data_IF_420764779018
#
_entry.id   IF_420764779018
#
_cell.length_a   1.000
_cell.length_b   1.000
_cell.length_c   1.000
_cell.angle_alpha   90.00
_cell.angle_beta   90.00
_cell.angle_gamma   90.00
#
_symmetry.space_group_name_H-M   'P 1'
#
loop_
_entity.id
_entity.type
_entity.pdbx_description
1 polymer ?
#
# COMPACT_ATOMS: atom_id res chain seq x y z
N UNK A 1 -20.29 21.93 10.41
CA UNK A 1 -21.10 22.83 10.66
C UNK A 1 -21.84 22.77 12.41
N UNK A 2 -22.61 21.25 11.98
CA UNK A 2 -22.91 20.65 12.81
C UNK A 2 -22.58 20.02 14.18
N UNK A 3 -21.29 19.93 14.20
CA UNK A 3 -20.13 20.39 15.26
C UNK A 3 -19.00 22.25 15.22
N UNK A 4 -19.98 23.13 15.24
CA UNK A 4 -19.15 24.41 15.25
C UNK A 4 -18.32 24.98 14.25
N UNK A 5 -18.26 24.08 12.97
CA UNK A 5 -17.42 24.45 12.46
C UNK A 5 -17.39 25.72 11.25
N UNK A 6 -16.93 26.48 11.01
CA UNK A 6 -17.63 27.31 9.59
C UNK A 6 -18.20 26.61 8.75
N UNK A 7 -19.29 27.75 7.83
CA UNK A 7 -19.60 26.87 6.62
C UNK A 7 -18.51 26.54 5.43
N UNK A 8 -17.57 27.74 4.99
CA UNK A 8 -16.66 27.53 4.19
C UNK A 8 -15.51 27.16 4.42
N UNK A 9 -15.17 26.04 5.43
CA UNK A 9 -14.45 25.55 6.42
C UNK A 9 -13.54 24.49 5.42
N UNK A 10 -14.59 23.92 4.10
CA UNK A 10 -13.74 22.42 3.32
C UNK A 10 -14.41 23.06 2.08
N UNK A 11 -13.90 22.94 1.08
CA UNK A 11 -13.75 23.77 -0.24
C UNK A 11 -13.10 22.74 -1.45
N UNK A 12 -13.39 22.38 -2.64
CA UNK A 12 -12.75 22.29 -3.66
C UNK A 12 -12.30 23.09 -4.86
N UNK A 13 -11.68 22.34 -5.87
CA UNK A 13 -11.07 23.17 -6.69
C UNK A 13 -12.28 22.47 -7.97
N UNK A 14 -13.23 23.55 -8.75
CA UNK A 14 -13.96 22.62 -9.65
C UNK A 14 -13.09 22.38 -10.83
N UNK A 15 -12.19 23.28 -11.28
CA UNK A 15 -11.36 22.99 -12.13
C UNK A 15 -9.88 22.13 -12.36
N UNK A 16 -10.35 20.89 -12.68
CA UNK A 16 -9.36 19.46 -12.77
C UNK A 16 -8.19 20.17 -13.91
N UNK A 17 -7.13 20.96 -13.54
CA UNK A 17 -6.32 20.55 -13.75
C UNK A 17 -4.68 20.36 -13.19
N UNK A 18 -3.50 19.72 -13.99
CA UNK A 18 -2.33 20.51 -12.98
C UNK A 18 -1.79 21.85 -12.81
N UNK A 19 -2.19 22.52 -13.77
CA UNK A 19 -2.49 24.42 -13.54
C UNK A 19 -2.95 24.52 -12.30
N UNK A 20 -3.91 24.10 -12.08
CA UNK A 20 -4.96 24.55 -10.82
C UNK A 20 -4.39 24.19 -9.76
N UNK A 21 -3.81 22.76 -9.82
CA UNK A 21 -3.47 22.04 -8.38
C UNK A 21 -1.72 22.91 -7.96
N UNK A 22 -1.27 23.03 -9.00
CA UNK A 22 0.25 24.24 -9.25
C UNK A 22 -0.01 25.24 -8.36
N UNK A 23 -0.99 26.34 -9.18
CA UNK A 23 -1.23 27.38 -8.59
C UNK A 23 -1.74 27.49 -7.21
N UNK A 24 -2.74 26.36 -6.69
CA UNK A 24 -3.03 26.18 -5.19
C UNK A 24 -1.88 25.88 -4.46
N UNK A 25 -1.04 24.95 -4.61
CA UNK A 25 -0.32 24.47 -3.46
C UNK A 25 1.04 26.25 -3.78
N UNK A 26 1.15 26.39 -4.49
CA UNK A 26 1.88 28.00 -4.65
C UNK A 26 1.36 29.16 -3.52
N UNK A 27 -0.33 28.75 -3.82
CA UNK A 27 -0.49 30.20 -3.68
C UNK A 27 -0.60 30.55 -2.04
N UNK A 28 -0.65 31.91 -1.75
CA UNK A 28 0.13 32.53 -0.56
C UNK A 28 -0.78 32.00 0.15
N UNK A 29 -2.36 31.93 0.03
CA UNK A 29 -3.06 31.66 1.55
C UNK A 29 -2.91 30.31 2.15
N UNK A 30 -2.01 29.72 1.18
CA UNK A 30 -1.79 28.06 1.46
C UNK A 30 -0.70 28.25 2.56
N UNK A 31 -1.14 27.95 3.77
CA UNK A 31 0.00 27.50 4.88
C UNK A 31 0.78 26.03 4.96
N UNK A 32 0.07 25.43 4.78
CA UNK A 32 0.41 23.48 4.69
C UNK A 32 -0.32 22.39 3.58
N UNK A 33 0.40 21.92 3.06
CA UNK A 33 0.23 20.89 2.13
C UNK A 33 -0.31 19.68 2.45
N UNK A 34 -1.56 18.69 2.24
CA UNK A 34 -1.37 17.50 2.75
C UNK A 34 -1.51 17.26 1.27
N UNK A 35 -0.14 15.82 0.83
CA UNK A 35 -0.70 15.39 -0.32
C UNK A 35 -0.07 13.93 -0.54
N UNK A 36 -1.42 12.92 -0.69
CA UNK A 36 -1.74 11.77 -0.66
C UNK A 36 -1.62 11.49 -1.78
N UNK A 37 -0.82 10.98 -2.55
CA UNK A 37 -0.94 10.60 -3.72
C UNK A 37 0.73 9.46 -4.52
N UNK A 38 0.44 9.34 -6.25
CA UNK A 38 1.44 9.23 -6.59
C UNK A 38 3.05 9.48 -6.33
N UNK A 39 4.20 9.23 -6.01
CA UNK A 39 5.66 9.65 -6.24
C UNK A 39 6.18 11.50 -6.42
N UNK A 40 4.98 11.17 -7.85
CA UNK A 40 5.47 12.57 -8.67
C UNK A 40 4.16 13.75 -8.17
N UNK A 41 3.52 13.70 -7.13
CA UNK A 41 2.34 14.61 -6.80
C UNK A 41 3.19 15.22 -5.54
N UNK A 42 3.85 13.65 -4.53
CA UNK A 42 4.24 14.26 -3.44
C UNK A 42 5.79 14.74 -3.79
N UNK A 43 6.34 14.81 -4.77
CA UNK A 43 7.37 15.54 -5.10
C UNK A 43 7.60 17.08 -5.57
N UNK A 44 6.47 16.91 -5.98
CA UNK A 44 5.86 18.36 -6.50
C UNK A 44 5.25 18.97 -5.10
N UNK A 45 4.97 18.46 -4.09
CA UNK A 45 4.59 19.70 -3.04
C UNK A 45 5.42 19.89 -2.14
N UNK A 46 6.15 18.88 -1.93
CA UNK A 46 7.37 19.48 -1.29
C UNK A 46 7.97 20.30 -1.91
N UNK A 47 8.51 20.06 -3.17
CA UNK A 47 9.21 21.28 -4.02
C UNK A 47 8.64 22.66 -4.38
N UNK A 48 7.56 23.05 -3.45
CA UNK A 48 6.92 24.31 -3.67
C UNK A 48 7.17 25.20 -2.80
N UNK A 49 8.02 25.03 -1.66
CA UNK A 49 8.57 25.48 -1.06
C UNK A 49 7.51 26.08 0.03
N UNK A 50 6.72 25.03 0.28
CA UNK A 50 5.64 24.95 1.73
C UNK A 50 6.05 24.02 2.57
N UNK A 51 5.62 24.16 3.57
CA UNK A 51 5.60 23.23 4.97
C UNK A 51 4.56 21.77 3.98
N UNK A 52 4.60 20.75 3.62
CA UNK A 52 4.50 19.82 2.96
C UNK A 52 4.12 18.23 4.04
N UNK A 53 2.73 17.83 3.74
CA UNK A 53 2.83 16.37 4.89
C UNK A 53 2.96 15.47 3.24
N UNK A 54 3.63 14.98 3.28
CA UNK A 54 3.12 13.97 1.60
C UNK A 54 3.13 12.32 2.24
N UNK A 55 2.53 11.94 1.56
CA UNK A 55 2.73 10.14 1.49
C UNK A 55 2.44 9.41 -0.15
N UNK A 56 3.63 8.78 -0.39
CA UNK A 56 4.13 7.84 -1.28
C UNK A 56 3.40 6.59 -1.68
N UNK A 57 4.01 6.08 -2.95
CA UNK A 57 2.73 4.65 -2.79
C UNK A 57 3.79 3.95 -1.77
N UNK A 58 2.60 2.49 -1.80
CA UNK A 58 2.51 1.67 -0.90
C UNK A 58 2.80 0.29 -1.81
N UNK A 59 3.67 -0.65 -1.54
CA UNK A 59 4.13 -1.92 -2.09
C UNK A 59 4.17 -2.77 -0.83
N UNK A 60 3.24 -2.88 -0.39
CA UNK A 60 2.76 -3.90 0.74
C UNK A 60 2.81 -5.06 0.71
N UNK A 61 4.19 -6.15 1.62
CA UNK A 61 4.20 -7.42 1.39
C UNK A 61 3.39 -7.80 2.57
N UNK A 62 2.94 -9.14 2.33
CA UNK A 62 1.92 -9.87 3.66
C UNK A 62 2.97 -10.88 3.72
N UNK A 63 3.94 -11.22 4.59
CA UNK A 63 4.78 -12.10 4.66
C UNK A 63 3.59 -13.57 5.72
N UNK A 64 3.87 -14.46 5.05
CA UNK A 64 3.01 -15.91 5.37
C UNK A 64 3.95 -16.89 6.06
N UNK A 65 4.36 -16.75 7.67
CA UNK A 65 5.43 -17.40 8.32
C UNK A 65 4.58 -18.86 8.51
N UNK A 66 5.28 -19.91 8.80
CA UNK A 66 5.01 -21.16 9.02
C UNK A 66 4.22 -21.53 10.16
N UNK A 67 4.67 -20.32 11.48
CA UNK A 67 4.13 -20.65 12.46
C UNK A 67 2.71 -19.78 12.41
N UNK A 68 2.56 -19.24 11.62
CA UNK A 68 0.81 -18.15 11.15
C UNK A 68 -0.03 -19.57 11.69
N UNK A 69 -1.33 -18.70 12.32
CA UNK A 69 -2.42 -19.29 12.26
C UNK A 69 -3.05 -19.37 10.65
N UNK A 70 -3.26 -19.40 9.77
CA UNK A 70 -3.04 -20.06 8.71
C UNK A 70 -4.41 -19.73 8.43
N UNK A 71 -5.55 -20.26 8.58
CA UNK A 71 -6.90 -19.61 8.24
C UNK A 71 -7.24 -18.28 8.86
N UNK A 72 -6.44 -17.47 9.63
CA UNK A 72 -6.46 -16.09 9.96
C UNK A 72 -5.79 -15.28 8.86
N UNK A 73 -4.50 -15.79 8.54
CA UNK A 73 -3.84 -14.95 7.76
C UNK A 73 -4.68 -15.02 6.38
N UNK A 74 -4.99 -16.07 6.06
CA UNK A 74 -5.51 -16.08 4.71
C UNK A 74 -7.32 -15.30 4.49
N UNK A 75 -7.99 -15.40 5.39
CA UNK A 75 -8.96 -14.33 5.71
C UNK A 75 -8.42 -12.73 5.86
N UNK A 76 -7.43 -12.48 7.03
CA UNK A 76 -6.85 -11.34 6.46
C UNK A 76 -6.29 -10.67 5.48
N UNK A 77 -5.82 -11.36 4.99
CA UNK A 77 -5.50 -11.32 3.39
C UNK A 77 -6.41 -10.50 2.25
N UNK A 78 -7.50 -11.67 2.17
CA UNK A 78 -8.70 -11.32 1.32
C UNK A 78 -9.42 -10.35 1.58
N UNK A 79 -9.48 -10.23 3.23
CA UNK A 79 -10.29 -9.19 3.51
C UNK A 79 -10.03 -7.65 2.98
N UNK A 80 -8.48 -7.83 3.46
CA UNK A 80 -7.84 -6.41 3.68
C UNK A 80 -7.66 -6.26 1.61
N UNK A 81 -7.47 -6.65 0.93
CA UNK A 81 -7.02 -6.65 -0.56
C UNK A 81 -8.79 -7.20 -1.36
N UNK A 82 -9.67 -6.96 -0.93
CA UNK A 82 -11.10 -6.83 -1.25
C UNK A 82 -11.64 -5.77 -1.07
N UNK A 83 -11.09 -5.02 0.29
CA UNK A 83 -11.91 -3.45 0.42
C UNK A 83 -11.18 -2.91 -0.13
N UNK A 84 -12.40 -2.17 -0.93
CA UNK A 84 -12.72 -1.07 -1.59
C UNK A 84 -11.84 -1.08 -3.03
N UNK A 85 -11.68 -2.01 -3.85
CA UNK A 85 -11.23 -2.76 -4.69
C UNK A 85 -9.70 -2.73 -4.68
N UNK A 86 -9.43 -3.13 -3.22
CA UNK A 86 -7.70 -3.01 -2.93
C UNK A 86 -7.00 -1.70 -3.40
N UNK A 87 -7.91 -0.85 -3.31
CA UNK A 87 -7.22 0.53 -3.88
C UNK A 87 -6.45 1.12 -2.59
N UNK A 88 -6.84 1.09 -1.37
CA UNK A 88 -5.92 1.77 -0.22
C UNK A 88 -4.49 1.76 -0.27
N UNK A 89 -3.80 2.05 -0.37
CA UNK A 89 -2.52 1.83 -0.40
C UNK A 89 -1.41 1.20 0.39
N UNK A 90 -2.39 0.61 1.38
CA UNK A 90 -1.95 -0.39 2.89
C UNK A 90 -2.11 -1.61 2.51
N UNK A 91 -3.03 -1.68 1.06
CA UNK A 91 -3.56 -2.88 1.33
C UNK A 91 -2.59 -3.91 0.76
N UNK A 92 -2.72 -5.49 0.98
CA UNK A 92 -1.27 -6.00 0.23
C UNK A 92 -1.35 -6.41 -0.92
N UNK A 93 0.12 -6.06 -1.42
CA UNK A 93 0.52 -5.92 -3.03
C UNK A 93 0.65 -7.48 -3.36
N UNK A 94 1.51 -8.66 -2.75
CA UNK A 94 1.61 -9.92 -2.65
C UNK A 94 1.68 -10.62 -0.95
N UNK A 95 0.95 -11.89 -1.43
CA UNK A 95 1.58 -12.75 -0.04
C UNK A 95 3.06 -13.66 -0.58
N UNK A 96 3.92 -13.53 0.22
CA UNK A 96 5.08 -14.75 0.33
C UNK A 96 4.40 -15.49 1.62
N UNK A 97 5.00 -16.59 1.11
CA UNK A 97 4.27 -17.47 1.87
C UNK A 97 5.35 -18.81 1.94
N UNK A 98 5.85 -19.17 3.07
CA UNK A 98 6.63 -20.05 3.34
C UNK A 98 6.50 -21.52 2.51
N UNK A 99 7.14 -22.00 2.06
CA UNK A 99 7.33 -23.40 1.28
C UNK A 99 6.88 -24.61 1.74
N UNK A 100 7.20 -24.49 3.55
CA UNK A 100 6.18 -25.25 4.06
C UNK A 100 4.57 -25.59 4.21
N UNK A 101 4.11 -24.34 4.61
CA UNK A 101 2.93 -24.43 4.48
C UNK A 101 2.27 -23.82 3.00
N UNK A 102 2.96 -23.88 2.20
CA UNK A 102 2.57 -22.99 0.61
C UNK A 102 1.14 -23.70 -0.05
N UNK A 103 1.32 -25.11 0.03
CA UNK A 103 -0.20 -25.67 -0.34
C UNK A 103 -1.33 -25.84 0.30
N UNK A 104 -1.25 -25.68 1.40
CA UNK A 104 -2.28 -25.44 2.77
C UNK A 104 -2.63 -24.10 2.38
N UNK A 105 -1.67 -22.82 2.35
CA UNK A 105 -2.09 -22.12 1.93
C UNK A 105 -3.08 -21.71 0.46
N UNK A 106 -2.42 -22.43 -0.66
CA UNK A 106 -3.37 -22.53 -1.91
C UNK A 106 -4.67 -22.81 -1.77
N UNK A 107 -4.59 -24.35 -0.75
CA UNK A 107 -5.98 -24.31 -0.69
C UNK A 107 -7.13 -23.94 -0.10
N UNK A 108 -6.72 -23.19 1.11
CA UNK A 108 -7.19 -22.18 2.32
C UNK A 108 -7.78 -20.55 1.30
N UNK A 109 -6.87 -19.98 0.51
CA UNK A 109 -7.31 -19.19 -0.34
C UNK A 109 -8.52 -19.45 -1.18
N UNK A 110 -8.08 -20.66 -2.07
CA UNK A 110 -9.19 -20.79 -2.83
C UNK A 110 -10.33 -21.20 -2.11
N UNK A 111 -10.93 -21.10 -1.00
CA UNK A 111 -12.36 -21.41 -0.49
C UNK A 111 -12.70 -20.15 -0.57
N UNK A 112 -12.18 -18.87 -0.95
CA UNK A 112 -12.67 -17.41 -1.36
C UNK A 112 -13.26 -17.10 -2.45
N UNK A 113 -13.80 -16.26 -2.76
CA UNK A 113 -13.68 -15.54 -4.37
C UNK A 113 -12.83 -15.15 -4.66
N UNK A 114 -11.52 -16.47 -5.39
CA UNK A 114 -10.28 -15.60 -5.82
C UNK A 114 -9.95 -16.54 -6.80
N UNK A 115 -9.36 -16.04 -8.08
CA UNK A 115 -9.32 -16.60 -9.57
C UNK A 115 -7.99 -16.42 -9.64
N UNK A 116 -6.99 -17.69 -9.47
CA UNK A 116 -5.30 -18.11 -10.00
C UNK A 116 -5.70 -18.13 -11.46
N UNK A 117 -4.94 -16.90 -12.58
CA UNK A 117 -4.48 -16.90 -13.16
C UNK A 117 -3.76 -17.87 -14.01
N UNK A 118 -3.61 -18.20 -15.00
CA UNK A 118 -2.71 -19.35 -15.81
C UNK A 118 -1.85 -18.65 -16.55
N UNK A 119 -0.69 -19.18 -17.19
CA UNK A 119 0.46 -17.94 -17.63
C UNK A 119 -0.05 -17.43 -18.88
N UNK A 120 -0.59 -17.66 -19.64
CA UNK A 120 -1.27 -16.72 -20.77
C UNK A 120 -1.86 -15.86 -20.05
N UNK A 121 -3.19 -15.67 -19.05
CA UNK A 121 -3.92 -14.89 -18.67
C UNK A 121 -2.71 -13.79 -17.84
N UNK A 122 -2.11 -14.36 -17.08
CA UNK A 122 -0.80 -13.52 -16.38
C UNK A 122 -0.23 -12.21 -17.32
N UNK A 123 0.41 -12.75 -18.81
CA UNK A 123 0.53 -12.09 -19.24
C UNK A 123 0.27 -10.62 -20.02
N UNK A 124 -1.33 -11.68 -19.97
CA UNK A 124 -2.76 -10.20 -20.47
C UNK A 124 -2.52 -9.42 -19.27
N UNK A 125 -2.48 -10.29 -18.28
CA UNK A 125 -2.78 -8.79 -17.26
C UNK A 125 -1.91 -8.19 -16.60
N UNK A 126 -0.37 -8.59 -17.23
CA UNK A 126 0.46 -7.51 -16.95
C UNK A 126 0.86 -6.69 -17.93
N UNK A 127 1.01 -7.00 -19.43
CA UNK A 127 1.02 -6.19 -20.31
C UNK A 127 -0.30 -5.01 -20.06
N UNK A 128 -1.79 -5.40 -19.76
CA UNK A 128 -2.89 -4.24 -19.57
C UNK A 128 -2.42 -3.57 -18.61
N UNK A 129 -2.05 -4.39 -17.31
CA UNK A 129 -1.77 -2.97 -16.14
C UNK A 129 -0.98 -2.44 -16.72
N UNK A 130 0.37 -2.62 -16.91
CA UNK A 130 2.29 -2.35 -16.86
C UNK A 130 2.45 -1.79 -18.46
N UNK A 131 1.60 -2.26 -19.63
CA UNK A 131 2.24 -1.96 -20.90
C UNK A 131 3.33 -2.61 -21.20
N UNK A 132 3.91 -2.24 -22.57
CA UNK A 132 4.90 -2.96 -23.00
C UNK A 132 6.27 -3.15 -22.86
N UNK A 133 6.59 -1.78 -21.57
CA UNK A 133 7.30 -1.77 -20.78
C UNK A 133 7.70 -2.36 -19.61
N UNK A 134 6.43 -3.20 -19.31
CA UNK A 134 6.25 -4.29 -18.18
C UNK A 134 7.80 -4.67 -17.37
N UNK A 135 8.11 -5.28 -18.37
CA UNK A 135 9.28 -5.94 -18.54
C UNK A 135 10.93 -5.59 -18.48
N UNK A 136 10.69 -3.89 -18.51
CA UNK A 136 11.84 -3.05 -18.46
C UNK A 136 12.62 -2.82 -17.02
N UNK A 137 13.94 -2.82 -17.12
CA UNK A 137 15.06 -2.71 -16.11
C UNK A 137 14.55 -1.53 -15.49
N UNK A 138 14.16 -0.55 -16.35
CA UNK A 138 14.12 0.91 -15.98
C UNK A 138 12.81 0.61 -15.24
N UNK A 139 12.70 0.49 -13.60
CA UNK A 139 11.37 0.74 -12.87
C UNK A 139 10.09 1.52 -13.17
N UNK A 140 11.13 3.00 -13.34
CA UNK A 140 10.39 4.09 -13.71
C UNK A 140 9.52 4.31 -15.17
N UNK A 141 9.82 3.57 -16.18
CA UNK A 141 9.56 3.41 -17.55
C UNK A 141 8.10 2.48 -17.13
N UNK A 142 7.88 1.12 -16.49
CA UNK A 142 7.16 0.69 -16.27
C UNK A 142 5.85 1.29 -15.48
N UNK A 143 4.89 1.79 -15.97
CA UNK A 143 3.64 2.81 -15.13
C UNK A 143 2.60 2.08 -15.24
N UNK A 144 1.82 2.19 -14.11
CA UNK A 144 0.31 1.73 -14.00
C UNK A 144 -0.17 2.16 -14.68
N UNK A 145 -1.00 1.31 -15.40
CA UNK A 145 -2.39 1.72 -16.18
C UNK A 145 -3.45 2.78 -15.03
N UNK A 146 -3.71 3.56 -15.19
CA UNK A 146 -4.72 4.34 -14.41
C UNK A 146 -5.75 3.67 -14.17
N UNK A 147 -6.31 3.41 -14.87
CA UNK A 147 -7.72 2.66 -15.15
C UNK A 147 -7.89 1.62 -14.46
N UNK A 148 -7.46 1.13 -14.07
CA UNK A 148 -6.85 -0.59 -12.93
C UNK A 148 -7.51 0.42 -12.02
N UNK A 149 -7.44 1.23 -11.34
CA UNK A 149 -7.40 2.04 -9.80
C UNK A 149 -8.84 1.49 -9.03
N UNK A 150 -8.89 1.06 -7.91
CA UNK A 150 -9.95 0.53 -7.67
C UNK A 150 -11.14 -0.01 -9.07
N UNK A 151 -11.16 -0.45 -9.88
CA UNK A 151 -11.90 -1.43 -10.50
C UNK A 151 -12.07 -2.79 -10.07
N UNK A 152 -13.06 -3.23 -10.06
CA UNK A 152 -13.28 -4.65 -9.89
C UNK A 152 -12.44 -5.74 -10.32
N UNK A 153 -12.39 -6.82 -10.22
CA UNK A 153 -11.59 -7.92 -10.83
C UNK A 153 -12.08 -8.38 -11.84
N UNK A 154 -13.98 -8.58 -12.24
CA UNK A 154 -13.80 -9.22 -13.21
C UNK A 154 -13.95 -8.04 -14.38
N UNK A 155 -13.88 -6.81 -14.23
CA UNK A 155 -13.47 -5.33 -15.60
C UNK A 155 -12.34 -5.12 -15.75
N UNK A 156 -11.11 -5.90 -14.47
CA UNK A 156 -9.82 -5.86 -15.07
C UNK A 156 -9.42 -6.55 -15.77
N UNK A 157 -9.96 -8.35 -15.64
CA UNK A 157 -9.87 -9.90 -16.17
C UNK A 157 -10.43 -9.04 -17.68
N UNK A 158 -11.63 -8.73 -17.99
CA UNK A 158 -12.50 -8.40 -19.43
C UNK A 158 -11.58 -7.48 -20.24
N UNK A 159 -11.02 -6.47 -19.87
CA UNK A 159 -10.08 -5.39 -20.23
C UNK A 159 -8.58 -6.03 -20.68
N UNK A 160 -8.01 -7.07 -19.37
CA UNK A 160 -6.81 -7.60 -20.08
C UNK A 160 -7.21 -8.93 -21.32
N UNK A 161 -8.72 -9.40 -21.52
CA UNK A 161 -9.11 -10.04 -22.20
C UNK A 161 -8.39 -11.42 -22.07
N UNK A 162 -9.48 -11.72 -21.08
CA UNK A 162 -9.81 -13.18 -19.95
C UNK A 162 -11.49 -13.07 -19.54
N UNK A 163 -11.51 -14.44 -19.17
CA UNK A 163 -13.04 -14.08 -18.04
C UNK A 163 -12.29 -14.76 -17.27
N UNK A 164 -13.35 -14.33 -16.10
CA UNK A 164 -13.23 -14.89 -14.72
C UNK A 164 -14.39 -15.36 -14.14
N UNK A 165 -15.18 -16.02 -12.90
CA UNK A 165 -16.48 -15.99 -12.23
C UNK A 165 -16.98 -14.79 -12.07
N UNK A 166 -17.91 -14.54 -12.29
CA UNK A 166 -19.09 -13.62 -12.32
C UNK A 166 -18.95 -12.60 -10.60
N UNK A 167 -18.47 -13.58 -9.66
CA UNK A 167 -18.21 -13.14 -8.15
C UNK A 167 -16.94 -13.21 -7.77
N UNK A 168 -15.95 -13.13 -8.54
CA UNK A 168 -14.58 -12.85 -8.33
C UNK A 168 -14.31 -11.61 -7.55
N UNK A 169 -13.91 -11.67 -6.40
CA UNK A 169 -13.32 -10.46 -5.73
C UNK A 169 -11.60 -10.33 -5.79
N UNK A 170 -11.00 -11.36 -6.36
CA UNK A 170 -9.62 -11.16 -6.23
C UNK A 170 -8.92 -11.79 -7.39
N UNK A 171 -8.04 -11.57 -8.40
CA UNK A 171 -7.75 -12.19 -9.21
C UNK A 171 -6.06 -12.16 -8.27
N UNK A 172 -5.35 -13.50 -8.54
CA UNK A 172 -4.41 -13.81 -7.81
C UNK A 172 -3.17 -14.67 -9.09
N UNK A 173 -2.30 -14.59 -8.68
CA UNK A 173 -0.99 -14.31 -10.01
C UNK A 173 0.36 -14.99 -9.14
N UNK A 174 0.99 -16.55 -9.17
CA UNK A 174 1.99 -16.63 -8.88
C UNK A 174 3.44 -16.02 -9.60
N UNK A 175 3.56 -15.96 -8.53
CA UNK A 175 5.13 -15.16 -8.65
C UNK A 175 6.57 -15.47 -8.37
N UNK A 176 7.79 -15.53 -9.42
CA UNK A 176 8.71 -16.36 -8.33
C UNK A 176 9.37 -15.70 -8.03
N UNK A 177 10.07 -14.04 -8.14
CA UNK A 177 10.72 -13.60 -7.83
C UNK A 177 9.97 -11.88 -7.49
N UNK A 178 10.71 -10.70 -6.79
CA UNK A 178 10.23 -9.79 -6.68
C UNK A 178 10.98 -8.67 -7.43
N UNK A 179 10.30 -7.81 -8.88
CA UNK A 179 11.02 -7.14 -9.48
C UNK A 179 10.73 -6.64 -11.07
N UNK A 180 11.49 -5.98 -11.78
CA UNK A 180 10.81 -5.82 -12.45
C UNK A 180 10.26 -6.76 -13.51
N UNK A 181 10.67 -8.11 -14.10
CA UNK A 181 10.64 -9.49 -14.40
C UNK A 181 9.17 -9.68 -13.92
N UNK A 182 8.89 -9.28 -12.61
CA UNK A 182 7.67 -9.69 -12.34
C UNK A 182 6.54 -8.49 -11.97
N UNK A 183 6.51 -7.87 -12.58
CA UNK A 183 5.65 -6.71 -12.75
C UNK A 183 4.60 -6.80 -11.66
N UNK A 184 4.17 -7.87 -11.64
CA UNK A 184 2.90 -8.15 -10.91
C UNK A 184 3.12 -7.78 -9.24
N UNK A 185 4.57 -7.84 -8.57
CA UNK A 185 5.09 -7.77 -7.55
C UNK A 185 5.13 -6.29 -7.20
N UNK A 186 4.73 -5.05 -8.33
CA UNK A 186 4.16 -3.80 -8.02
C UNK A 186 3.23 -3.41 -7.19
N UNK A 187 3.01 -1.86 -6.78
CA UNK A 187 1.65 -1.36 -6.42
C UNK A 187 0.94 -1.60 -7.33
N UNK A 188 -0.37 -1.96 -7.22
CA UNK A 188 -1.57 -2.12 -8.62
C UNK A 188 -2.44 -1.27 -8.11
N UNK A 189 -3.28 -1.10 -6.68
CA UNK A 189 -4.26 -0.22 -6.76
C UNK A 189 -5.56 -0.96 -6.90
N UNK A 190 -5.62 -2.26 -7.07
CA UNK A 190 -6.39 -2.44 -7.41
C UNK A 190 -6.58 -4.38 -6.76
N UNK A 191 -7.31 -5.11 -6.75
CA UNK A 191 -8.13 -6.28 -6.44
C UNK A 191 -7.10 -7.13 -7.16
N UNK A 192 -5.71 -7.31 -7.49
CA UNK A 192 -4.79 -8.24 -8.05
C UNK A 192 -3.77 -7.85 -7.01
N UNK A 193 -3.67 -9.86 -6.35
CA UNK A 193 -2.47 -9.73 -5.61
C UNK A 193 -1.16 -11.48 -5.90
N UNK A 194 -0.19 -10.57 -6.22
CA UNK A 194 0.80 -11.60 -6.23
C UNK A 194 1.18 -12.71 -5.26
N UNK A 195 1.29 -14.34 -6.01
CA UNK A 195 1.57 -14.84 -4.42
C UNK A 195 3.48 -14.85 -4.59
N UNK A 196 4.09 -15.27 -3.95
CA UNK A 196 5.38 -16.11 -3.97
C UNK A 196 5.12 -16.88 -2.86
N UNK A 197 6.45 -17.86 -3.16
CA UNK A 197 7.05 -18.98 -2.29
C UNK A 197 8.08 -18.25 -1.68
N UNK A 198 8.38 -18.24 -0.65
CA UNK A 198 9.26 -18.51 0.73
C UNK A 198 10.25 -19.92 0.90
N UNK A 199 11.51 -19.97 0.47
CA UNK A 199 12.21 -21.01 0.95
C UNK A 199 12.34 -21.10 2.39
N UNK A 200 12.68 -20.13 3.09
CA UNK A 200 12.41 -19.86 4.61
C UNK A 200 12.24 -19.01 4.96
N UNK A 201 12.64 -18.72 6.72
CA UNK A 201 12.15 -17.61 6.97
C UNK A 201 12.91 -16.37 6.04
N UNK A 202 13.96 -16.58 6.57
CA UNK A 202 15.11 -15.28 5.97
C UNK A 202 14.65 -14.77 4.23
N UNK A 203 14.73 -15.82 3.68
CA UNK A 203 14.13 -15.90 1.87
C UNK A 203 12.59 -14.97 2.14
N UNK A 204 11.69 -15.46 2.72
CA UNK A 204 10.31 -14.73 3.13
C UNK A 204 10.57 -12.96 3.55
N UNK A 205 11.75 -12.97 4.69
CA UNK A 205 11.82 -11.49 4.91
C UNK A 205 13.16 -10.63 3.94
N UNK A 206 13.55 -11.48 2.98
CA UNK A 206 14.31 -10.85 2.33
C UNK A 206 13.51 -10.07 0.42
N UNK A 207 12.38 -11.26 0.26
CA UNK A 207 11.45 -11.06 -0.23
C UNK A 207 10.38 -9.95 0.10
N UNK A 208 10.24 -9.79 1.36
CA UNK A 208 9.59 -8.32 1.87
C UNK A 208 10.18 -7.31 1.84
N UNK A 209 11.35 -7.18 2.30
CA UNK A 209 12.19 -6.38 2.33
C UNK A 209 12.55 -5.84 0.75
N UNK A 210 12.41 -6.86 -0.25
CA UNK A 210 12.88 -6.30 -1.72
C UNK A 210 11.81 -5.68 -2.40
N UNK A 211 10.28 -5.77 -2.00
CA UNK A 211 9.21 -5.32 -2.20
C UNK A 211 8.87 -4.13 -1.89
N UNK A 212 8.76 -4.19 -0.73
CA UNK A 212 9.38 -2.30 -0.03
C UNK A 212 10.23 -1.67 -0.66
N UNK A 213 11.67 -1.99 -0.90
CA UNK A 213 12.36 -1.13 -1.78
C UNK A 213 12.36 -0.99 -2.95
N UNK A 214 11.28 -1.79 -3.70
CA UNK A 214 11.15 -1.62 -5.13
C UNK A 214 9.98 -0.43 -5.80
N UNK A 215 8.89 -0.48 -4.71
CA UNK A 215 8.06 0.58 -4.92
C UNK A 215 7.42 1.14 -3.54
N UNK A 216 7.78 1.10 -2.81
CA UNK A 216 6.74 1.21 -1.20
C UNK A 216 7.86 1.49 -0.01
N UNK A 217 8.95 2.43 -0.36
CA UNK A 217 9.69 2.58 0.91
C UNK A 217 9.06 3.50 1.75
N UNK A 218 8.79 2.90 3.04
CA UNK A 218 8.23 3.93 4.46
C UNK A 218 7.11 3.44 4.50
N UNK A 219 6.35 2.83 3.51
CA UNK A 219 4.89 2.93 4.30
C UNK A 219 4.59 1.55 4.54
N UNK A 220 4.22 0.73 4.54
CA UNK A 220 4.03 -0.44 5.48
C UNK A 220 4.40 -1.75 4.92
N UNK A 221 4.51 -2.82 6.02
CA UNK A 221 4.68 -4.41 5.37
C UNK A 221 3.72 -5.19 6.58
N UNK A 222 3.26 -6.31 5.92
CA UNK A 222 2.69 -7.18 7.13
C UNK A 222 3.34 -8.54 7.10
N UNK A 223 2.93 -9.09 8.37
CA UNK A 223 3.82 -9.85 8.74
C UNK A 223 2.46 -11.11 9.36
N UNK A 224 2.19 -12.41 9.36
CA UNK A 224 1.24 -13.39 9.84
C UNK A 224 2.45 -14.79 10.43
N UNK A 225 2.35 -14.72 12.01
CA UNK A 225 3.53 -15.64 12.58
C UNK A 225 3.19 -15.65 14.20
N UNK A 226 2.92 -16.29 14.39
CA UNK A 226 3.23 -16.29 16.20
C UNK A 226 4.43 -16.70 16.59
N UNK A 227 5.43 -15.74 16.28
CA UNK A 227 7.11 -16.09 16.88
C UNK A 227 7.29 -14.70 16.46
N UNK A 228 7.38 -14.09 17.88
CA UNK A 228 7.77 -12.65 17.93
C UNK A 228 9.17 -12.36 17.70
N UNK A 229 10.36 -13.33 17.61
CA UNK A 229 11.52 -13.13 17.78
C UNK A 229 11.70 -12.93 15.60
N UNK A 230 10.89 -13.67 14.73
CA UNK A 230 10.51 -13.62 13.46
C UNK A 230 9.93 -12.07 13.48
N UNK A 231 9.01 -11.98 14.01
CA UNK A 231 8.57 -10.56 13.84
C UNK A 231 8.97 -9.49 14.17
N UNK A 232 9.96 -9.33 15.06
CA UNK A 232 10.87 -8.37 15.32
C UNK A 232 11.90 -8.27 14.43
N UNK A 233 13.03 -9.30 13.79
CA UNK A 233 13.30 -9.97 13.01
C UNK A 233 12.89 -9.29 11.11
N UNK A 234 11.61 -9.28 11.25
CA UNK A 234 10.94 -8.50 10.00
C UNK A 234 10.73 -7.10 10.10
N UNK A 235 10.56 -7.07 11.36
CA UNK A 235 9.82 -4.98 11.63
C UNK A 235 11.71 -4.43 11.60
N UNK A 236 12.68 -5.24 11.71
CA UNK A 236 13.66 -4.37 11.92
C UNK A 236 14.41 -4.16 10.03
N UNK A 237 14.29 -5.75 9.35
CA UNK A 237 14.94 -5.78 8.04
C UNK A 237 14.01 -5.02 7.16
N UNK A 238 12.75 -4.50 7.29
CA UNK A 238 11.32 -4.35 6.49
C UNK A 238 11.51 -2.55 6.51
N UNK A 239 12.05 -1.80 5.58
CA UNK A 239 12.16 -0.25 5.63
C UNK A 239 10.91 0.48 5.45
N UNK A 240 10.14 -0.18 6.44
CA UNK A 240 8.79 0.47 6.55
C UNK A 240 8.35 1.24 7.98
N UNK A 241 8.05 2.12 7.98
CA UNK A 241 7.00 2.40 9.75
C UNK A 241 6.12 2.07 10.15
N UNK A 242 5.56 1.08 9.51
CA UNK A 242 4.00 0.54 9.81
C UNK A 242 4.44 -1.10 9.93
N UNK A 243 4.79 -1.92 10.88
CA UNK A 243 4.60 -3.25 10.27
C UNK A 243 3.42 -3.71 11.39
N UNK A 244 2.55 -4.47 10.05
CA UNK A 244 1.24 -5.01 10.41
C UNK A 244 1.63 -6.72 11.25
N UNK A 245 0.99 -6.56 12.24
CA UNK A 245 1.41 -7.84 12.43
C UNK A 245 -0.06 -8.40 12.92
N UNK A 246 0.15 -10.17 12.20
CA UNK A 246 -1.86 -10.91 12.40
C UNK A 246 -2.81 -10.05 12.42
N UNK A 247 -3.11 -9.18 11.46
CA UNK A 247 -4.18 -8.48 11.41
C UNK A 247 -3.76 -7.81 9.62
N UNK A 248 -5.15 -7.87 9.07
CA UNK A 248 -6.02 -6.99 7.51
C UNK A 248 -4.54 -6.20 7.32
N UNK A 249 -3.83 -6.04 6.30
CA UNK A 249 -3.01 -4.61 6.55
C UNK A 249 -3.89 -3.40 6.29
N UNK A 250 -4.64 -3.43 5.30
CA UNK A 250 -5.42 -1.99 5.06
C UNK A 250 -6.41 -1.48 6.40
N UNK A 251 -6.88 -2.51 6.87
CA UNK A 251 -7.45 -1.88 8.48
C UNK A 251 -6.01 -1.52 9.69
N UNK A 252 -5.53 -2.26 9.43
CA UNK A 252 -4.45 -2.23 10.61
C UNK A 252 -3.14 -1.05 10.48
N UNK A 253 -3.16 -0.93 8.88
CA UNK A 253 -2.38 0.35 8.57
C UNK A 253 -3.26 1.63 8.73
N UNK A 254 -4.85 1.69 8.24
CA UNK A 254 -5.63 2.58 9.10
C UNK A 254 -5.56 3.21 10.46
N UNK A 255 -5.34 2.57 11.27
CA UNK A 255 -5.87 2.21 12.71
C UNK A 255 -7.11 1.90 13.12
N UNK A 256 -6.98 2.18 14.33
CA UNK A 256 -8.14 2.12 15.62
C UNK A 256 -8.36 0.44 15.71
N UNK A 257 -9.19 0.10 14.62
CA UNK A 257 -10.29 -1.54 14.78
C UNK A 257 -9.02 -2.25 15.50
N UNK A 258 -7.63 -3.09 14.43
CA UNK A 258 -7.02 -4.03 15.20
C UNK A 258 -5.69 -3.75 15.88
N UNK A 259 -5.09 -2.07 16.20
CA UNK A 259 -4.18 -1.89 16.97
C UNK A 259 -4.53 -0.60 17.26
N UNK A 260 -3.43 -0.10 17.90
CA UNK A 260 -3.38 1.34 18.56
C UNK A 260 -2.95 2.59 17.94
N UNK A 261 -3.15 2.20 16.57
CA UNK A 261 -2.39 3.66 15.77
C UNK A 261 -3.39 4.52 15.66
N UNK A 262 -3.09 6.08 15.30
CA UNK A 262 -4.57 6.29 15.16
C UNK A 262 -5.21 6.84 14.21
N UNK A 263 -6.38 6.87 13.97
CA UNK A 263 -6.82 6.27 12.77
C UNK A 263 -6.85 7.54 11.64
N UNK A 264 -6.56 7.31 10.54
CA UNK A 264 -5.94 7.79 9.07
C UNK A 264 -5.55 7.19 8.50
N UNK A 265 -6.53 8.12 7.01
CA UNK A 265 -5.98 7.70 5.53
C UNK A 265 -5.12 8.45 4.37
N UNK A 266 -3.97 9.08 5.63
CA UNK A 266 -2.80 9.87 5.55
C UNK A 266 -1.90 8.89 6.24
N UNK A 267 -1.12 7.90 5.66
CA UNK A 267 -0.18 7.14 6.30
C UNK A 267 1.31 7.62 5.91
N UNK A 268 2.04 8.18 6.53
CA UNK A 268 2.94 8.87 6.37
C UNK A 268 4.14 7.90 6.09
N UNK A 269 5.28 8.18 5.28
CA UNK A 269 6.19 6.76 4.82
C UNK A 269 7.63 7.47 6.19
N UNK A 270 7.72 8.43 6.76
CA UNK A 270 8.93 8.72 7.34
C UNK A 270 9.85 8.92 6.42
N UNK A 271 11.12 9.30 6.58
CA UNK A 271 12.94 9.45 5.69
C UNK A 271 12.85 8.29 4.44
N UNK A 272 12.35 7.24 5.40
CA UNK A 272 12.63 6.16 3.89
C UNK A 272 11.77 6.60 2.43
N UNK A 273 10.88 6.87 3.13
CA UNK A 273 9.78 7.41 1.72
C UNK A 273 9.98 8.92 1.65
N UNK A 274 11.27 9.81 1.81
CA UNK A 274 11.01 10.86 1.60
C UNK A 274 10.20 11.62 2.12
N UNK A 275 9.15 11.68 3.24
CA UNK A 275 8.27 11.68 3.37
C UNK A 275 8.56 12.56 5.11
N UNK A 276 8.54 13.97 5.09
CA UNK A 276 8.37 15.11 6.62
C UNK A 276 7.74 14.34 7.69
N UNK A 277 6.98 13.34 7.43
CA UNK A 277 5.69 12.75 8.70
C UNK A 277 6.20 10.90 9.08
N UNK A 278 6.30 10.33 10.03
CA UNK A 278 6.48 8.83 10.20
C UNK A 278 5.74 8.30 10.25
N UNK A 279 4.10 8.98 11.08
CA UNK A 279 2.95 8.45 11.49
C UNK A 279 1.75 8.64 10.97
N UNK A 280 0.58 7.92 11.15
CA UNK A 280 -0.66 8.19 10.81
C UNK A 280 -1.08 9.71 10.92
N UNK A 281 -1.14 10.33 10.09
CA UNK A 281 -1.75 12.03 10.21
C UNK A 281 -2.98 12.39 10.68
N UNK A 282 -2.86 13.14 11.56
CA UNK A 282 -4.16 13.34 12.44
C UNK A 282 -4.19 14.90 12.77
N UNK A 283 -5.17 15.62 13.20
CA UNK A 283 -5.40 17.33 13.90
C UNK A 283 -4.30 17.78 14.01
N UNK A 284 -3.63 17.22 14.79
CA UNK A 284 -1.98 17.69 15.48
C UNK A 284 -0.91 17.84 14.56
N UNK A 285 -1.26 17.44 13.45
CA UNK A 285 0.07 17.65 12.71
C UNK A 285 -0.26 18.72 11.90
N UNK A 286 -1.63 19.44 11.52
CA UNK A 286 -2.27 20.67 10.84
C UNK A 286 -2.51 21.87 12.09
N UNK A 287 -1.98 21.68 13.30
CA UNK A 287 -1.98 23.02 14.35
C UNK A 287 -0.37 23.34 14.35
N UNK A 288 -0.71 24.89 15.14
CA UNK A 288 0.43 25.29 15.56
C UNK A 288 0.68 25.39 17.00
N UNK A 289 1.35 24.75 17.39
CA UNK A 289 1.72 24.75 18.84
C UNK A 289 2.37 25.80 19.63
N UNK A 290 2.11 27.10 20.25
CA UNK A 290 2.65 27.60 21.03
C UNK A 290 3.24 27.73 22.37
N UNK A 291 4.29 27.70 22.54
CA UNK A 291 4.63 27.69 23.53
C UNK A 291 5.76 29.17 24.70
N UNK A 292 5.11 29.13 26.18
CA UNK A 292 5.51 30.15 26.69
C UNK A 292 6.60 29.39 27.57
N UNK A 293 7.43 29.90 27.74
CA UNK A 293 9.14 29.51 28.05
C UNK A 293 8.72 30.69 29.22
N UNK A 294 8.70 30.53 30.66
CA UNK A 294 8.86 30.90 31.70
C UNK A 294 10.30 30.61 32.60
N UNK A 295 10.97 32.13 32.82
CA UNK A 295 12.02 31.81 33.54
C UNK A 295 12.00 31.07 34.98
N UNK A 296 12.70 30.00 34.93
CA UNK A 296 13.18 29.34 36.54
C UNK A 296 13.42 30.33 37.25
N UNK A 297 12.90 30.75 38.71
CA UNK A 297 13.19 31.33 39.79
C UNK A 297 13.82 30.19 40.36
N UNK A 298 14.93 29.94 40.83
CA UNK A 298 15.70 28.88 41.95
C UNK A 298 16.12 29.89 42.44
#
# INVERSE_FOLDING_TARGET
>A
IAAGAPEDCIQWLDLKSMYATTALMKHPGVATILATGGNAMVAAAYSCGKPALGVGAGNVPAYVEKTCVLPRAVNDIVLSKSFDNGMICASEQAAIVDTEIYDAFMKEIKRFKVYFVNKEEKAKLETFMFGAVAYSDNVNAAKLNPNVVGKPATWIAEQAGFKVPEDTQIICAECKEVGPNEPLTREKLSPVLAVLKAKNTDDGILKATQMVEFNGLGHSAAIHTEDHEISKKFGHACKAIRIIENAPSTFGGIGSVYNAFIPSLTLGCGSYGHNSVSNNVSAVNLINIKRIGRRNNN
#
